data_IF_368215213899
#
_entry.id   IF_368215213899
#
_cell.length_a   1.000
_cell.length_b   1.000
_cell.length_c   1.000
_cell.angle_alpha   90.00
_cell.angle_beta   90.00
_cell.angle_gamma   90.00
#
_symmetry.space_group_name_H-M   'P 1'
#
loop_
_entity.id
_entity.type
_entity.pdbx_description
1 polymer ?
#
# COMPACT_ATOMS: atom_id res chain seq x y z
N UNK A 1 0.50 -0.02 13.84
CA UNK A 1 0.95 -1.42 13.47
C UNK A 1 2.27 -1.54 12.20
N UNK A 2 3.12 -1.92 13.33
CA UNK A 2 3.98 -2.24 11.81
C UNK A 2 4.87 -3.49 11.73
N UNK A 3 4.96 -3.78 10.43
CA UNK A 3 5.65 -5.12 9.81
C UNK A 3 6.31 -5.19 9.09
N UNK A 4 7.82 -5.45 9.30
CA UNK A 4 9.32 -5.79 8.43
C UNK A 4 9.08 -6.72 7.74
N UNK A 5 10.06 -6.92 6.57
CA UNK A 5 10.07 -7.91 5.62
C UNK A 5 11.52 -8.35 6.00
N UNK A 6 11.94 -9.80 6.14
CA UNK A 6 13.62 -9.72 6.02
C UNK A 6 13.34 -11.12 5.03
N UNK A 7 14.70 -11.14 4.39
CA UNK A 7 15.22 -12.00 3.46
C UNK A 7 16.90 -12.40 3.98
N UNK A 8 16.62 -13.74 4.61
CA UNK A 8 18.35 -13.88 4.97
C UNK A 8 18.67 -12.76 6.07
N UNK A 9 18.09 -12.11 7.19
CA UNK A 9 18.50 -11.55 8.07
C UNK A 9 18.58 -10.21 7.87
N UNK A 10 18.29 -9.48 6.36
CA UNK A 10 18.19 -8.84 5.73
C UNK A 10 16.79 -8.08 5.52
N UNK A 11 16.43 -6.83 5.86
CA UNK A 11 15.12 -6.19 5.78
C UNK A 11 15.27 -5.77 4.43
N UNK A 12 14.25 -5.82 4.15
CA UNK A 12 13.50 -5.91 2.23
C UNK A 12 12.45 -4.61 2.03
N UNK A 13 12.17 -4.72 3.15
CA UNK A 13 10.69 -4.07 3.13
C UNK A 13 9.87 -3.72 4.10
N UNK A 14 8.78 -3.16 4.14
CA UNK A 14 8.21 -2.72 5.92
C UNK A 14 6.19 -2.53 4.99
N UNK A 15 5.65 -3.03 5.93
CA UNK A 15 4.30 -2.26 5.62
C UNK A 15 3.82 -1.19 7.07
N UNK A 16 2.91 -1.15 6.99
CA UNK A 16 2.24 -0.15 8.07
C UNK A 16 0.75 0.12 7.99
N UNK A 17 0.35 -0.08 8.84
CA UNK A 17 -1.46 -0.14 9.11
C UNK A 17 -1.50 0.59 10.28
N UNK A 18 -2.80 1.95 9.93
CA UNK A 18 -2.90 2.65 10.64
C UNK A 18 -4.47 2.95 10.52
N UNK A 19 -5.24 3.18 11.80
CA UNK A 19 -6.21 3.12 12.17
C UNK A 19 -6.89 4.66 11.36
N UNK A 20 -7.66 4.50 10.56
CA UNK A 20 -8.19 5.88 9.65
C UNK A 20 -9.89 5.66 10.43
N UNK A 21 -10.96 4.76 10.69
CA UNK A 21 -12.18 5.03 11.19
C UNK A 21 -12.34 3.53 12.05
N UNK A 22 -13.58 2.96 12.33
CA UNK A 22 -13.60 2.35 13.04
C UNK A 22 -13.56 0.81 12.06
N UNK A 23 -13.08 -0.03 12.44
CA UNK A 23 -12.34 -1.31 11.17
C UNK A 23 -11.91 -1.11 10.26
N UNK A 24 -11.25 0.10 9.64
CA UNK A 24 -10.62 1.13 9.33
C UNK A 24 -9.51 0.92 8.73
N UNK A 25 -8.64 0.53 8.32
CA UNK A 25 -6.93 0.79 8.13
C UNK A 25 -6.58 1.37 7.04
N UNK A 26 -5.14 2.23 6.75
CA UNK A 26 -4.58 2.93 5.45
C UNK A 26 -3.36 1.72 5.81
N UNK A 27 -3.02 1.30 4.75
CA UNK A 27 -1.69 0.10 4.17
C UNK A 27 -0.66 1.74 4.07
N UNK A 28 0.53 1.46 4.34
CA UNK A 28 1.53 1.89 3.73
C UNK A 28 2.81 1.08 3.82
N UNK A 29 3.71 0.99 2.60
CA UNK A 29 4.45 -0.03 2.30
C UNK A 29 5.86 0.72 1.76
N UNK A 30 6.81 0.12 1.50
CA UNK A 30 7.79 0.61 1.02
C UNK A 30 9.00 -1.29 0.73
N UNK A 31 9.70 -1.32 -0.41
CA UNK A 31 10.30 -2.27 -0.62
C UNK A 31 11.84 -2.30 -1.17
N UNK A 32 13.07 -2.37 -1.33
CA UNK A 32 13.92 -2.36 -1.79
C UNK A 32 14.00 -2.69 -3.16
N UNK A 33 14.44 -2.41 -4.02
CA UNK A 33 14.83 -2.49 -5.66
C UNK A 33 15.15 -4.27 -5.76
N UNK A 34 15.90 -4.61 -4.55
CA UNK A 34 16.34 -6.31 -4.51
C UNK A 34 15.31 -7.03 -4.35
N UNK A 35 13.81 -6.98 -3.91
CA UNK A 35 12.81 -7.67 -3.54
C UNK A 35 12.46 -7.22 -5.37
N UNK A 36 12.13 -6.38 -5.98
CA UNK A 36 11.03 -6.44 -7.03
C UNK A 36 11.07 -7.44 -8.32
N UNK A 37 9.95 -7.74 -8.89
CA UNK A 37 10.02 -9.28 -9.75
C UNK A 37 10.01 -10.10 -9.16
N UNK A 38 10.37 -10.51 -7.74
CA UNK A 38 10.49 -12.11 -6.92
C UNK A 38 8.82 -12.40 -6.20
N UNK A 39 7.74 -11.01 -6.27
CA UNK A 39 6.91 -11.59 -6.08
C UNK A 39 6.80 -10.98 -4.36
N UNK A 40 7.89 -10.64 -3.55
CA UNK A 40 7.71 -11.06 -2.25
C UNK A 40 6.68 -9.83 -1.74
N UNK A 41 6.92 -8.71 -2.22
CA UNK A 41 5.47 -7.84 -1.85
C UNK A 41 4.17 -8.30 -2.02
N UNK A 42 3.90 -8.64 -3.50
CA UNK A 42 2.66 -9.25 -3.17
C UNK A 42 2.37 -10.49 -2.34
N UNK A 43 3.23 -11.33 -1.99
CA UNK A 43 2.72 -12.37 -0.78
C UNK A 43 2.67 -12.16 0.36
N UNK A 44 4.16 -11.00 1.18
CA UNK A 44 3.89 -10.83 2.26
C UNK A 44 2.33 -9.50 2.43
N UNK A 45 2.01 -8.90 1.36
CA UNK A 45 1.01 -7.95 1.91
C UNK A 45 -0.61 -8.87 1.83
N UNK A 46 -0.55 -9.85 0.76
CA UNK A 46 -1.02 -10.57 0.78
C UNK A 46 -1.46 -11.89 1.95
N UNK A 47 -0.40 -11.76 3.11
CA UNK A 47 -0.70 -12.09 3.97
C UNK A 47 -0.86 -11.54 5.09
N UNK A 48 -0.65 -10.27 5.38
CA UNK A 48 -1.18 -9.25 5.86
C UNK A 48 -2.25 -9.11 6.54
N UNK A 49 -3.00 -8.63 5.28
CA UNK A 49 -4.74 -8.39 4.61
C UNK A 49 -4.94 -9.64 5.70
N UNK A 50 -4.29 -10.92 5.02
CA UNK A 50 -5.79 -12.00 5.65
C UNK A 50 -5.71 -11.83 7.37
N UNK A 51 -4.21 -11.67 7.88
CA UNK A 51 -4.03 -11.24 9.53
C UNK A 51 -5.17 -10.42 9.83
N UNK A 52 -5.16 -9.10 9.15
CA UNK A 52 -5.60 -7.43 9.11
C UNK A 52 -7.82 -8.33 9.28
N UNK A 53 -8.02 -9.00 8.20
CA UNK A 53 -9.57 -9.59 8.19
C UNK A 53 -9.48 -10.36 9.03
N UNK A 54 -8.65 -11.39 9.55
CA UNK A 54 -9.16 -12.23 10.99
C UNK A 54 -8.73 -11.22 12.12
N UNK A 55 -8.57 -10.14 12.35
CA UNK A 55 -8.66 -9.02 13.55
C UNK A 55 -10.08 -8.36 13.33
N UNK A 56 -10.42 -8.38 12.43
CA UNK A 56 -11.81 -7.58 12.18
C UNK A 56 -12.09 -6.57 11.52
N UNK A 57 -11.22 -6.24 10.72
CA UNK A 57 -10.81 -5.31 9.70
C UNK A 57 -11.43 -5.51 8.58
N UNK A 58 -12.18 -4.42 7.99
CA UNK A 58 -13.83 -4.46 7.44
C UNK A 58 -13.27 -3.93 5.96
N UNK A 59 -12.38 -2.74 5.83
CA UNK A 59 -11.79 -1.86 4.90
C UNK A 59 -10.36 -1.80 5.18
N UNK A 60 -9.73 -1.72 3.83
CA UNK A 60 -8.21 -0.96 3.80
C UNK A 60 -8.40 -0.47 2.64
N UNK A 61 -7.88 1.06 2.91
CA UNK A 61 -7.45 1.93 1.87
C UNK A 61 -5.70 1.67 1.94
N UNK A 62 -5.38 2.36 0.41
CA UNK A 62 -4.31 2.52 0.16
C UNK A 62 -4.04 3.74 -0.63
N UNK A 63 -3.13 4.36 -0.69
CA UNK A 63 -2.85 5.68 -1.74
C UNK A 63 -1.56 5.24 -2.69
N UNK A 64 -1.58 5.90 -3.68
CA UNK A 64 0.09 5.44 -4.62
C UNK A 64 0.14 6.44 -5.62
N UNK A 65 0.99 7.12 -6.26
CA UNK A 65 1.06 7.94 -7.10
C UNK A 65 0.70 6.96 -8.43
N UNK A 66 0.10 8.08 -9.21
CA UNK A 66 -0.97 7.01 -10.73
C UNK A 66 0.05 6.41 -11.53
N UNK A 67 1.40 7.22 -11.66
CA UNK A 67 2.47 7.02 -12.24
C UNK A 67 3.30 5.94 -11.99
N UNK A 68 3.64 5.70 -11.10
CA UNK A 68 3.92 4.27 -10.31
C UNK A 68 3.44 3.43 -10.38
N UNK A 69 3.56 2.77 -11.66
CA UNK A 69 2.80 1.36 -12.46
C UNK A 69 2.39 0.23 -11.52
N UNK A 70 4.52 -0.40 -11.20
CA UNK A 70 4.64 -1.20 -10.44
C UNK A 70 3.79 -1.53 -9.34
N UNK A 71 3.29 -0.23 -8.37
CA UNK A 71 2.64 -0.21 -7.35
C UNK A 71 1.35 -0.46 -7.47
N UNK A 72 0.56 0.21 -8.24
CA UNK A 72 -0.36 0.50 -8.85
C UNK A 72 -0.88 -1.31 -9.30
N UNK A 73 -0.28 -1.83 -10.17
CA UNK A 73 -0.38 -3.40 -10.61
C UNK A 73 -0.45 -4.20 -9.29
N UNK A 74 0.52 -3.78 -8.13
CA UNK A 74 0.04 -4.80 -6.90
C UNK A 74 -0.71 -4.48 -6.36
N UNK A 75 -1.09 -3.27 -5.97
CA UNK A 75 -2.69 -2.98 -5.22
C UNK A 75 -3.97 -3.72 -6.24
N UNK A 76 -4.19 -3.77 -7.40
CA UNK A 76 -4.70 -4.42 -8.22
C UNK A 76 -4.94 -5.89 -8.12
N UNK A 77 -3.53 -6.42 -7.96
CA UNK A 77 -3.63 -7.68 -7.93
C UNK A 77 -3.91 -8.45 -6.69
N UNK A 78 -3.86 -7.51 -5.61
CA UNK A 78 -4.22 -8.14 -4.42
C UNK A 78 -5.86 -7.72 -3.97
N UNK A 79 -6.74 -7.08 -5.10
CA UNK A 79 -7.89 -6.99 -5.04
C UNK A 79 -8.46 -5.51 -4.78
N UNK A 80 -7.66 -4.48 -4.32
CA UNK A 80 -8.00 -3.35 -4.21
C UNK A 80 -8.44 -2.56 -5.58
N UNK A 81 -9.16 -1.59 -5.63
CA UNK A 81 -10.09 -0.79 -6.41
C UNK A 81 -9.97 0.80 -6.10
N UNK A 82 -9.49 1.40 -7.53
CA UNK A 82 -9.34 2.83 -7.24
C UNK A 82 -10.78 4.07 -7.41
N UNK A 83 -10.98 3.88 -6.31
CA UNK A 83 -12.35 4.58 -6.02
C UNK A 83 -12.15 6.46 -6.31
N UNK A 84 -11.06 7.28 -6.38
CA UNK A 84 -10.72 8.36 -6.59
C UNK A 84 -9.45 8.85 -6.62
N UNK A 85 -8.96 10.09 -7.68
CA UNK A 85 -8.08 10.78 -7.33
C UNK A 85 -8.03 11.87 -7.21
N UNK A 86 -6.96 12.58 -6.31
CA UNK A 86 -6.33 13.24 -5.99
C UNK A 86 -4.93 14.09 -6.57
N UNK A 87 -5.04 15.02 -6.85
CA UNK A 87 -3.29 16.24 -6.78
C UNK A 87 -2.57 16.05 -5.28
N UNK A 88 -1.44 15.16 -5.44
CA UNK A 88 -0.71 15.50 -4.15
C UNK A 88 0.62 16.07 -4.89
N UNK A 89 1.06 16.66 -3.46
CA UNK A 89 2.56 17.30 -3.41
C UNK A 89 3.52 16.73 -2.34
N UNK A 90 4.58 15.71 -2.51
CA UNK A 90 5.49 15.46 -1.13
C UNK A 90 6.78 16.23 -1.70
N UNK A 91 7.14 16.68 -2.79
CA UNK A 91 8.28 17.07 -3.04
C UNK A 91 8.55 18.47 -3.27
N UNK A 92 9.61 19.33 -3.29
CA UNK A 92 9.73 20.71 -3.96
C UNK A 92 10.79 20.56 -4.61
N UNK A 93 11.03 21.55 -6.49
CA UNK A 93 12.09 21.50 -6.63
C UNK A 93 13.37 22.21 -6.71
N UNK A 94 14.44 22.33 -7.30
CA UNK A 94 15.59 22.91 -6.65
C UNK A 94 14.89 24.01 -6.11
N UNK A 95 13.65 25.12 -7.20
CA UNK A 95 13.39 26.89 -6.44
C UNK A 95 12.48 26.68 -5.37
N UNK A 96 12.00 25.60 -4.93
CA UNK A 96 11.35 25.52 -3.66
C UNK A 96 9.76 25.69 -4.22
N UNK A 97 9.52 25.15 -5.33
CA UNK A 97 7.98 25.12 -5.78
C UNK A 97 7.58 23.39 -5.20
N UNK A 98 6.46 23.83 -5.48
CA UNK A 98 5.94 22.12 -4.93
C UNK A 98 5.62 21.37 -6.38
N UNK A 99 6.27 20.21 -6.00
CA UNK A 99 6.03 19.15 -7.21
C UNK A 99 4.98 18.60 -6.96
N UNK A 100 3.60 18.47 -8.06
CA UNK A 100 2.21 17.60 -7.81
C UNK A 100 2.31 16.61 -9.07
N UNK A 101 1.78 15.29 -8.44
CA UNK A 101 1.16 14.64 -8.79
C UNK A 101 -0.05 13.93 -8.54
N UNK A 102 -0.84 13.02 -10.12
CA UNK A 102 -2.11 12.32 -9.56
C UNK A 102 -1.94 11.49 -8.71
N UNK A 103 -2.44 11.31 -7.63
CA UNK A 103 -2.43 9.83 -6.47
C UNK A 103 -3.92 9.15 -6.49
N UNK A 104 -3.48 7.85 -6.42
CA UNK A 104 -4.95 7.39 -6.41
C UNK A 104 -5.14 6.69 -5.43
N UNK A 105 -6.44 6.79 -4.84
CA UNK A 105 -6.58 6.30 -3.91
C UNK A 105 -7.73 4.93 -3.46
N UNK A 106 -6.69 4.13 -3.52
CA UNK A 106 -7.65 2.84 -3.81
C UNK A 106 -8.14 1.92 -2.25
N UNK A 107 -9.11 0.93 -2.87
CA UNK A 107 -9.74 0.31 -1.47
C UNK A 107 -10.03 -0.71 -1.26
N UNK A 108 -10.04 -1.86 -0.45
CA UNK A 108 -10.61 -3.37 -0.67
C UNK A 108 -11.22 -3.51 0.66
N UNK A 109 -12.30 -4.22 0.46
CA UNK A 109 -13.48 -4.37 1.39
C UNK A 109 -13.30 -5.78 1.54
N UNK A 110 -12.56 -6.25 3.29
CA UNK A 110 -12.20 -7.06 3.82
C UNK A 110 -13.63 -8.45 3.79
N UNK A 111 -14.86 -7.52 3.89
CA UNK A 111 -15.96 -8.07 4.38
C UNK A 111 -16.52 -8.92 3.02
N UNK A 112 -16.19 -8.54 2.10
CA UNK A 112 -16.72 -9.42 1.17
C UNK A 112 -16.21 -10.91 0.79
N UNK A 113 -16.72 -11.93 1.05
CA UNK A 113 -16.36 -13.20 1.09
C UNK A 113 -16.73 -13.71 -0.65
N UNK A 114 -15.60 -13.95 -1.39
CA UNK A 114 -15.71 -14.25 -2.76
C UNK A 114 -14.69 -14.80 -3.30
#
# INVERSE_FOLDING_TARGET
>A
MFFATCLNDEMIGFTSMNIVASSEYEIGYGYTNKSHGHGYAQEVLGAILEYMKNLGATKIHAGTALRNVPSVILLKRLGFELIGTEEVSFFKDVSGNDIYFEGGNFLKNLTLDK
#
